data_IF_961024782345
#
_entry.id   IF_961024782345
#
_cell.length_a   1.000
_cell.length_b   1.000
_cell.length_c   1.000
_cell.angle_alpha   90.00
_cell.angle_beta   90.00
_cell.angle_gamma   90.00
#
_symmetry.space_group_name_H-M   'P 1'
#
loop_
_entity.id
_entity.type
_entity.pdbx_description
1 polymer ?
#
# COMPACT_ATOMS: atom_id res chain seq x y z
N UNK A 1 -35.06 2.09 15.24
CA UNK A 1 -34.78 3.04 14.67
C UNK A 1 -32.94 3.37 14.15
N UNK A 2 -32.00 3.22 15.27
CA UNK A 2 -30.89 3.72 14.44
C UNK A 2 -30.76 2.96 13.06
N UNK A 3 -30.92 1.63 12.92
CA UNK A 3 -30.88 1.12 11.67
C UNK A 3 -31.43 1.59 10.48
N UNK A 4 -32.76 2.20 10.11
CA UNK A 4 -33.71 2.67 9.97
C UNK A 4 -33.20 3.97 9.57
N UNK A 5 -32.64 4.72 10.11
CA UNK A 5 -32.10 6.35 10.15
C UNK A 5 -30.46 5.56 9.25
N UNK A 6 -29.58 4.57 9.77
CA UNK A 6 -28.65 4.18 8.45
C UNK A 6 -29.15 4.20 7.26
N UNK A 7 -29.76 2.78 6.67
CA UNK A 7 -30.61 2.55 5.54
C UNK A 7 -31.06 3.84 4.87
N UNK A 8 -31.62 5.00 5.62
CA UNK A 8 -32.09 5.92 4.80
C UNK A 8 -30.99 7.24 4.80
N UNK A 9 -29.83 7.01 5.08
CA UNK A 9 -28.73 7.93 4.94
C UNK A 9 -28.08 7.81 3.89
N UNK A 10 -28.38 6.79 3.00
CA UNK A 10 -27.38 6.97 1.53
C UNK A 10 -27.26 8.41 0.68
N UNK A 11 -27.91 9.58 0.88
CA UNK A 11 -28.57 10.50 0.78
C UNK A 11 -28.08 11.79 0.90
N UNK A 12 -27.59 11.77 2.56
CA UNK A 12 -27.07 12.62 3.53
C UNK A 12 -25.28 12.67 3.53
N UNK A 13 -24.63 13.70 3.98
CA UNK A 13 -23.11 13.79 4.04
C UNK A 13 -23.42 13.06 5.70
N UNK A 14 -22.78 11.87 5.54
CA UNK A 14 -22.86 11.19 7.02
C UNK A 14 -22.31 11.84 8.16
N UNK A 15 -21.58 12.64 7.45
CA UNK A 15 -21.25 13.79 9.02
C UNK A 15 -22.23 14.49 9.57
N UNK A 16 -23.03 14.99 9.17
CA UNK A 16 -24.38 15.35 9.48
C UNK A 16 -25.39 14.76 10.30
N UNK A 17 -25.17 12.89 10.35
CA UNK A 17 -25.78 12.16 10.65
C UNK A 17 -25.08 11.64 12.09
N UNK A 18 -24.02 11.76 12.51
CA UNK A 18 -22.85 11.72 13.60
C UNK A 18 -22.79 13.20 14.25
N UNK A 19 -23.30 14.33 13.97
CA UNK A 19 -23.64 15.63 14.37
C UNK A 19 -25.01 15.50 15.15
N UNK A 20 -26.14 15.19 14.49
CA UNK A 20 -27.86 15.16 14.28
C UNK A 20 -27.83 14.46 15.66
N UNK A 21 -27.06 13.11 15.67
CA UNK A 21 -27.33 11.66 16.56
C UNK A 21 -26.32 12.40 17.96
N UNK A 22 -25.57 13.48 18.09
CA UNK A 22 -24.53 13.57 19.25
C UNK A 22 -25.11 13.17 20.26
N UNK A 23 -26.77 13.71 20.37
CA UNK A 23 -27.12 14.23 21.93
C UNK A 23 -27.24 12.32 22.44
N UNK A 24 -27.09 11.44 21.78
CA UNK A 24 -27.19 10.17 21.88
C UNK A 24 -25.96 9.60 22.93
N UNK A 25 -24.81 9.94 22.37
CA UNK A 25 -23.78 10.03 22.82
C UNK A 25 -23.91 10.05 24.38
N UNK A 26 -25.00 11.05 24.88
CA UNK A 26 -25.07 11.71 26.60
C UNK A 26 -25.93 10.55 26.98
N UNK A 27 -26.77 10.11 26.00
CA UNK A 27 -28.12 9.36 26.84
C UNK A 27 -28.13 8.18 26.75
N UNK A 28 -27.28 7.18 25.89
CA UNK A 28 -27.07 5.93 25.26
C UNK A 28 -25.46 6.01 25.04
N UNK A 29 -24.58 5.89 26.01
CA UNK A 29 -23.13 5.72 25.48
C UNK A 29 -22.93 4.54 24.91
N UNK A 30 -23.28 3.25 25.36
CA UNK A 30 -22.80 2.34 25.04
C UNK A 30 -23.51 1.84 22.97
N UNK A 31 -24.86 2.14 23.08
CA UNK A 31 -25.60 2.06 21.54
C UNK A 31 -24.64 3.42 20.84
N UNK A 32 -24.39 4.01 21.28
CA UNK A 32 -23.54 5.44 20.54
C UNK A 32 -22.41 4.63 19.77
N UNK A 33 -21.75 3.94 20.88
CA UNK A 33 -20.67 3.25 20.34
C UNK A 33 -20.66 2.19 19.46
N UNK A 34 -21.56 1.40 19.53
CA UNK A 34 -21.85 0.41 18.70
C UNK A 34 -22.53 1.24 17.20
N UNK A 35 -23.17 2.21 17.66
CA UNK A 35 -23.90 3.02 16.28
C UNK A 35 -22.57 3.77 15.40
N UNK A 36 -21.30 4.30 16.31
CA UNK A 36 -19.91 5.03 15.89
C UNK A 36 -19.15 3.66 15.40
N UNK A 37 -19.03 2.65 15.29
CA UNK A 37 -18.65 1.24 14.85
C UNK A 37 -19.07 0.71 13.66
N UNK A 38 -20.38 0.69 13.24
CA UNK A 38 -20.92 0.35 12.45
C UNK A 38 -20.74 1.54 11.25
N UNK A 39 -20.86 3.01 11.70
CA UNK A 39 -20.80 4.21 10.66
C UNK A 39 -19.29 4.43 9.90
N UNK A 40 -18.27 3.56 10.22
CA UNK A 40 -16.83 3.53 9.87
C UNK A 40 -16.51 3.63 8.52
N UNK A 41 -17.14 3.16 7.63
CA UNK A 41 -17.23 3.69 6.31
C UNK A 41 -16.90 4.89 6.13
N UNK A 42 -16.38 6.04 6.71
CA UNK A 42 -16.89 7.28 6.63
C UNK A 42 -15.18 8.22 6.94
N UNK A 43 -14.21 7.50 6.12
CA UNK A 43 -12.81 7.81 5.74
C UNK A 43 -12.89 9.30 6.34
N UNK A 44 -13.71 10.07 5.85
CA UNK A 44 -13.29 11.55 5.82
C UNK A 44 -13.93 12.54 7.14
N UNK A 45 -14.47 12.00 8.09
CA UNK A 45 -14.90 12.62 9.30
C UNK A 45 -14.50 12.18 10.57
N UNK A 46 -12.74 12.07 10.38
CA UNK A 46 -11.94 11.54 11.45
C UNK A 46 -12.13 12.10 12.87
N UNK A 47 -12.15 13.58 12.63
CA UNK A 47 -12.02 14.72 13.63
C UNK A 47 -13.52 14.64 14.74
N UNK A 48 -14.35 14.25 13.73
CA UNK A 48 -15.70 14.19 15.01
C UNK A 48 -15.67 13.01 15.87
N UNK A 49 -15.01 11.76 14.73
CA UNK A 49 -15.98 10.61 15.52
C UNK A 49 -14.69 10.49 16.68
N UNK A 50 -13.88 11.22 15.99
CA UNK A 50 -12.48 11.31 18.02
C UNK A 50 -12.90 12.78 18.77
N UNK A 51 -13.62 13.28 18.47
CA UNK A 51 -14.44 14.27 19.79
C UNK A 51 -15.92 13.07 19.86
N UNK A 52 -15.95 12.90 19.34
CA UNK A 52 -17.27 11.64 20.01
C UNK A 52 -16.77 10.65 20.74
N UNK A 53 -15.75 9.98 20.79
CA UNK A 53 -14.92 8.78 21.46
C UNK A 53 -14.55 9.28 22.55
N UNK A 54 -13.89 11.13 22.73
CA UNK A 54 -13.69 11.31 23.72
C UNK A 54 -14.69 11.82 25.05
N UNK A 55 -16.14 12.18 24.50
CA UNK A 55 -17.09 12.43 25.19
C UNK A 55 -17.69 11.26 25.58
N UNK A 56 -17.34 9.86 25.11
CA UNK A 56 -18.55 8.82 25.89
C UNK A 56 -17.15 7.37 26.23
N UNK A 57 -16.48 7.55 25.63
CA UNK A 57 -15.19 6.77 26.42
C UNK A 57 -14.95 6.09 27.81
N UNK A 58 -15.24 7.42 28.54
CA UNK A 58 -15.73 6.86 30.37
C UNK A 58 -16.93 6.88 30.58
N UNK A 59 -18.05 6.90 29.94
CA UNK A 59 -19.36 6.96 30.46
C UNK A 59 -19.91 5.46 29.92
N UNK A 60 -19.44 4.80 28.84
CA UNK A 60 -19.55 3.21 28.48
C UNK A 60 -19.34 2.24 29.71
N UNK A 61 -20.30 1.68 30.01
CA UNK A 61 -20.49 0.76 31.27
C UNK A 61 -20.03 -0.79 31.13
N UNK A 62 -20.62 -1.22 29.61
CA UNK A 62 -20.77 -2.38 29.11
C UNK A 62 -19.42 -2.49 28.61
N UNK A 63 -19.04 -3.78 28.96
CA UNK A 63 -17.27 -4.43 28.16
C UNK A 63 -17.54 -4.45 26.61
N UNK A 64 -17.95 -4.78 26.28
CA UNK A 64 -18.61 -4.73 24.77
C UNK A 64 -18.51 -3.51 24.12
N UNK A 65 -18.82 -2.02 24.60
CA UNK A 65 -18.70 -1.00 24.09
C UNK A 65 -17.60 -0.49 24.08
N UNK A 66 -16.92 -0.93 25.54
CA UNK A 66 -15.74 -0.22 25.92
C UNK A 66 -14.55 -1.38 24.76
N UNK A 67 -14.79 -2.31 24.38
CA UNK A 67 -13.93 -3.06 23.18
C UNK A 67 -14.19 -2.53 21.69
N UNK A 68 -15.33 -1.94 21.45
CA UNK A 68 -16.00 -0.96 20.30
C UNK A 68 -15.32 0.08 20.59
N UNK A 69 -15.29 1.46 21.30
CA UNK A 69 -14.28 1.90 21.79
C UNK A 69 -12.69 2.07 21.33
N UNK A 70 -11.99 1.08 21.71
CA UNK A 70 -11.30 0.33 21.65
C UNK A 70 -10.45 0.41 20.05
N UNK A 71 -11.48 -0.56 19.21
CA UNK A 71 -11.07 -0.48 18.32
C UNK A 71 -11.37 0.50 17.06
N UNK A 72 -11.76 1.56 17.19
CA UNK A 72 -12.92 3.02 16.46
C UNK A 72 -11.34 3.63 16.78
N UNK A 73 -10.42 3.75 17.96
CA UNK A 73 -9.36 4.28 17.88
C UNK A 73 -8.33 3.47 17.03
N UNK A 74 -8.39 2.27 17.21
CA UNK A 74 -7.34 2.21 15.75
C UNK A 74 -7.48 2.55 14.53
N UNK A 75 -8.71 2.39 14.42
CA UNK A 75 -9.18 2.51 13.03
C UNK A 75 -8.52 4.44 12.83
N UNK A 76 -8.64 4.91 13.49
CA UNK A 76 -8.50 6.44 13.33
C UNK A 76 -6.80 6.29 13.76
N UNK A 77 -5.73 5.41 13.89
CA UNK A 77 -4.78 5.40 13.96
C UNK A 77 -4.53 5.88 15.32
N UNK A 78 -5.12 6.05 16.22
CA UNK A 78 -4.84 6.32 17.40
C UNK A 78 -3.88 5.52 18.34
N UNK A 79 -3.04 4.53 18.03
CA UNK A 79 -2.91 3.52 18.64
C UNK A 79 -2.36 3.03 20.11
N UNK A 80 -1.49 4.49 20.62
CA UNK A 80 -1.79 4.04 22.13
C UNK A 80 -3.03 4.74 22.96
N UNK A 81 -4.00 4.95 22.41
CA UNK A 81 -5.22 5.38 23.28
C UNK A 81 -6.43 4.32 22.79
N UNK A 82 -5.89 3.65 21.31
CA UNK A 82 -5.99 1.86 21.64
C UNK A 82 -6.21 0.69 22.06
N UNK A 83 -4.58 0.85 22.59
CA UNK A 83 -3.97 0.19 23.68
C UNK A 83 -4.39 0.37 24.86
N UNK A 84 -4.21 1.18 25.51
CA UNK A 84 -5.22 1.51 27.24
C UNK A 84 -6.28 1.40 26.89
N UNK A 85 -7.59 1.45 26.18
CA UNK A 85 -8.83 1.05 26.08
C UNK A 85 -8.72 -0.41 25.81
N UNK A 86 -7.54 -0.81 24.93
CA UNK A 86 -7.87 -2.64 25.20
C UNK A 86 -7.92 -3.18 26.64
N UNK A 87 -6.89 -2.46 27.14
CA UNK A 87 -6.43 -2.75 28.79
C UNK A 87 -7.81 -2.58 29.69
N UNK A 88 -8.27 -2.08 29.27
CA UNK A 88 -9.80 -1.84 30.17
C UNK A 88 -11.02 -2.78 30.04
N UNK A 89 -10.87 -3.93 28.60
CA UNK A 89 -12.04 -4.46 28.79
C UNK A 89 -10.87 -5.99 29.20
N UNK A 90 -12.22 -6.33 30.31
CA UNK A 90 -11.85 -7.54 31.34
C UNK A 90 -12.41 -8.75 30.76
N UNK A 91 -13.12 -9.07 29.61
CA UNK A 91 -13.79 -10.31 29.22
C UNK A 91 -12.37 -10.76 28.22
N UNK A 92 -12.13 -11.62 27.88
CA UNK A 92 -10.94 -12.09 27.63
C UNK A 92 -11.01 -12.88 25.96
N UNK A 93 -12.52 -12.97 25.83
CA UNK A 93 -12.90 -13.39 24.51
C UNK A 93 -13.47 -12.01 23.67
N UNK A 94 -13.82 -10.93 24.26
CA UNK A 94 -14.31 -9.50 23.31
C UNK A 94 -13.01 -9.19 23.20
N UNK A 95 -11.97 -8.70 24.17
CA UNK A 95 -10.31 -8.37 23.97
C UNK A 95 -10.05 -9.39 22.96
N UNK A 96 -9.71 -10.11 22.80
CA UNK A 96 -8.91 -11.15 21.70
C UNK A 96 -9.32 -10.63 20.21
N UNK A 97 -11.09 -10.87 20.15
CA UNK A 97 -11.84 -10.61 19.04
C UNK A 97 -11.65 -9.29 18.88
N UNK A 98 -11.33 -8.38 19.27
CA UNK A 98 -11.51 -6.80 18.84
C UNK A 98 -10.04 -6.70 18.83
N UNK A 99 -9.26 -7.19 20.06
CA UNK A 99 -7.26 -6.65 19.42
C UNK A 99 -7.16 -7.78 17.88
N UNK A 100 -8.11 -8.48 17.28
CA UNK A 100 -7.61 -8.85 15.92
C UNK A 100 -8.68 -8.28 14.94
N UNK A 101 -9.35 -7.84 15.46
CA UNK A 101 -10.63 -6.86 14.90
C UNK A 101 -9.65 -5.98 14.04
N UNK A 102 -9.11 -5.42 15.12
CA UNK A 102 -8.13 -4.09 14.75
C UNK A 102 -6.54 -3.95 14.84
N UNK A 103 -6.23 -5.29 13.79
CA UNK A 103 -5.36 -5.82 13.92
C UNK A 103 -4.14 -4.43 13.67
N UNK A 104 -4.41 -3.55 13.00
CA UNK A 104 -3.56 -2.37 12.86
C UNK A 104 -3.08 -1.86 14.63
N UNK A 105 -3.65 -1.50 15.55
CA UNK A 105 -3.10 -1.57 16.98
C UNK A 105 -2.48 -2.39 17.85
N UNK A 106 -1.92 -3.24 17.18
CA UNK A 106 -1.31 -4.14 18.17
C UNK A 106 -0.46 -3.58 19.37
N UNK A 107 -0.58 -3.87 20.44
CA UNK A 107 0.03 -3.43 21.88
C UNK A 107 1.15 -4.03 22.21
N UNK A 108 2.41 -3.54 22.23
CA UNK A 108 3.55 -4.52 22.72
C UNK A 108 4.62 -4.31 21.86
N UNK A 109 5.56 -5.00 21.58
CA UNK A 109 6.99 -5.11 20.91
C UNK A 109 6.75 -5.78 19.72
N UNK A 110 7.40 -7.22 19.11
CA UNK A 110 7.76 -7.25 17.61
C UNK A 110 5.82 -7.60 17.15
N UNK A 111 5.72 -6.78 16.07
CA UNK A 111 4.26 -6.37 15.43
C UNK A 111 3.49 -8.21 15.28
N UNK A 112 4.52 -8.66 14.58
CA UNK A 112 4.44 -10.05 13.47
C UNK A 112 4.40 -11.26 14.95
N UNK A 113 5.31 -11.08 15.88
CA UNK A 113 5.15 -12.09 17.11
C UNK A 113 3.91 -12.12 18.14
N UNK A 114 3.46 -10.80 17.79
CA UNK A 114 1.65 -10.72 18.36
C UNK A 114 0.92 -10.91 18.01
N UNK A 115 1.38 -10.42 16.68
CA UNK A 115 -0.04 -11.35 15.55
C UNK A 115 -0.56 -13.08 15.94
N UNK A 116 1.02 -13.43 15.78
CA UNK A 116 1.33 -15.26 15.77
C UNK A 116 0.57 -15.33 16.99
N UNK A 117 0.89 -14.87 18.43
CA UNK A 117 0.40 -15.28 19.54
C UNK A 117 -1.16 -15.02 19.28
N UNK A 118 -1.37 -14.09 18.81
CA UNK A 118 -2.98 -13.45 18.78
C UNK A 118 -3.93 -14.53 17.88
N UNK A 119 -3.61 -15.06 16.71
CA UNK A 119 -4.17 -16.06 16.20
C UNK A 119 -4.19 -17.53 16.97
N UNK A 120 -2.94 -17.95 17.80
CA UNK A 120 -3.38 -19.28 18.75
C UNK A 120 -4.09 -18.82 19.22
N UNK A 121 -3.70 -17.65 20.40
CA UNK A 121 -5.23 -17.39 21.49
C UNK A 121 -6.76 -17.64 20.64
N UNK A 122 -6.69 -16.98 19.62
CA UNK A 122 -7.93 -17.06 18.98
C UNK A 122 -8.51 -18.46 19.06
N UNK A 123 -7.72 -19.65 18.75
CA UNK A 123 -7.90 -20.83 18.64
C UNK A 123 -8.80 -21.73 19.71
N UNK A 124 -8.62 -21.15 20.72
CA UNK A 124 -9.12 -21.15 22.29
C UNK A 124 -10.10 -20.14 22.64
N UNK A 125 -10.53 -19.63 21.67
CA UNK A 125 -11.80 -18.62 22.27
C UNK A 125 -13.31 -19.24 22.70
N UNK A 126 -13.71 -19.06 23.94
CA UNK A 126 -15.01 -19.22 23.69
C UNK A 126 -16.19 -18.19 24.07
N UNK A 127 -16.93 -18.40 24.15
CA UNK A 127 -18.41 -17.76 24.11
C UNK A 127 -18.76 -16.99 25.45
N UNK A 128 -18.05 -15.89 25.56
CA UNK A 128 -18.30 -15.71 27.01
C UNK A 128 -19.91 -14.79 26.99
N UNK A 129 -20.04 -14.35 28.38
CA UNK A 129 -21.14 -14.15 28.92
C UNK A 129 -21.57 -12.43 27.76
N UNK A 130 -20.63 -11.88 27.87
CA UNK A 130 -20.61 -10.07 27.57
C UNK A 130 -20.44 -10.36 25.90
N UNK A 131 -19.84 -11.28 24.95
CA UNK A 131 -19.70 -11.70 24.00
C UNK A 131 -21.36 -11.87 23.35
N UNK A 132 -22.32 -12.75 24.36
CA UNK A 132 -23.57 -13.46 23.86
C UNK A 132 -24.23 -12.10 23.85
N UNK A 133 -24.39 -10.90 24.79
CA UNK A 133 -24.53 -9.69 24.93
C UNK A 133 -24.43 -8.82 23.56
N UNK A 134 -23.22 -8.81 23.33
CA UNK A 134 -22.75 -8.27 22.03
C UNK A 134 -23.51 -8.55 21.32
N UNK A 135 -23.42 -9.73 20.82
CA UNK A 135 -23.94 -10.86 19.19
C UNK A 135 -25.53 -10.16 19.31
N UNK A 136 -26.35 -10.92 19.89
CA UNK A 136 -27.75 -10.80 20.54
C UNK A 136 -28.09 -8.72 20.03
N UNK A 137 -27.11 -7.78 20.80
CA UNK A 137 -27.60 -6.33 20.29
C UNK A 137 -27.60 -5.99 18.67
N UNK A 138 -25.97 -6.92 18.16
CA UNK A 138 -25.06 -6.60 16.71
C UNK A 138 -25.75 -7.33 15.69
N UNK A 139 -26.88 -8.34 16.30
CA UNK A 139 -27.14 -9.44 15.16
C UNK A 139 -28.31 -9.52 14.61
N UNK A 140 -29.15 -10.15 13.99
CA UNK A 140 -30.01 -10.88 13.74
C UNK A 140 -30.02 -12.12 13.63
N UNK A 141 -28.78 -13.24 13.61
CA UNK A 141 -28.71 -14.36 13.32
C UNK A 141 -28.83 -14.97 14.49
N UNK A 142 -28.87 -16.38 14.94
CA UNK A 142 -28.35 -17.31 15.98
C UNK A 142 -27.83 -16.63 16.93
N UNK A 143 -27.37 -16.67 17.96
CA UNK A 143 -25.96 -16.13 18.46
C UNK A 143 -24.71 -16.83 18.37
N UNK A 144 -24.90 -18.61 18.62
CA UNK A 144 -23.60 -19.03 17.95
C UNK A 144 -23.52 -18.98 16.46
N UNK A 145 -24.44 -18.77 15.48
CA UNK A 145 -24.03 -18.69 14.10
C UNK A 145 -23.33 -16.83 13.96
N UNK A 146 -23.89 -15.83 14.70
CA UNK A 146 -23.58 -14.51 14.91
C UNK A 146 -21.79 -15.10 15.40
N UNK A 147 -21.67 -15.64 16.68
CA UNK A 147 -20.13 -15.89 16.81
C UNK A 147 -19.56 -16.67 15.91
N UNK A 148 -19.67 -17.61 15.27
CA UNK A 148 -18.93 -18.18 14.38
C UNK A 148 -18.40 -17.23 13.11
N UNK A 149 -19.30 -16.66 12.85
CA UNK A 149 -19.64 -15.53 11.77
C UNK A 149 -18.31 -14.41 12.22
N UNK A 150 -18.46 -13.63 13.39
CA UNK A 150 -17.50 -12.74 14.28
C UNK A 150 -15.63 -13.33 14.31
N UNK A 151 -16.05 -14.82 14.66
CA UNK A 151 -14.19 -15.56 15.55
C UNK A 151 -14.05 -15.59 13.95
N UNK A 152 -14.69 -16.16 12.47
CA UNK A 152 -13.97 -16.89 11.57
C UNK A 152 -13.33 -15.21 10.93
N UNK A 153 -14.38 -13.94 11.03
CA UNK A 153 -13.92 -12.79 10.24
C UNK A 153 -12.17 -12.32 11.07
N UNK A 154 -12.18 -12.38 12.49
CA UNK A 154 -11.34 -12.15 12.89
C UNK A 154 -10.08 -13.10 12.94
N UNK A 155 -9.85 -13.99 12.57
CA UNK A 155 -9.39 -15.09 12.17
C UNK A 155 -8.51 -14.08 10.91
N UNK A 156 -9.82 -14.23 9.72
CA UNK A 156 -9.39 -13.74 8.76
C UNK A 156 -8.41 -12.48 8.47
N UNK A 157 -8.90 -11.34 9.24
CA UNK A 157 -7.86 -10.57 9.92
C UNK A 157 -6.81 -10.56 10.25
N UNK A 158 -6.55 -11.26 11.29
CA UNK A 158 -5.47 -11.79 11.85
C UNK A 158 -4.37 -12.21 10.72
N UNK A 159 -4.69 -12.98 9.90
CA UNK A 159 -4.27 -13.79 8.98
C UNK A 159 -3.41 -12.91 7.74
N UNK A 160 -4.12 -11.38 7.19
CA UNK A 160 -3.74 -10.55 6.30
C UNK A 160 -3.01 -10.07 6.90
N UNK A 161 -3.27 -9.29 8.12
CA UNK A 161 -2.57 -8.55 9.44
C UNK A 161 -0.75 -9.26 9.30
N UNK A 162 -0.70 -10.31 9.62
CA UNK A 162 0.14 -11.14 9.51
C UNK A 162 0.84 -11.51 8.34
N UNK A 163 0.39 -11.39 6.96
CA UNK A 163 0.42 -11.54 5.57
C UNK A 163 1.69 -9.69 5.35
N UNK A 164 0.65 -8.64 6.17
CA UNK A 164 1.06 -7.64 6.31
C UNK A 164 2.60 -7.19 7.02
N UNK A 165 2.31 -7.70 8.29
CA UNK A 165 3.67 -7.95 8.59
C UNK A 165 5.37 -8.64 8.02
N UNK A 166 4.92 -9.87 7.41
CA UNK A 166 5.73 -10.70 7.04
C UNK A 166 6.37 -10.13 5.50
N UNK A 167 5.19 -9.49 5.10
CA UNK A 167 5.13 -8.33 3.63
C UNK A 167 6.69 -7.53 4.24
N UNK A 168 6.46 -6.91 4.96
CA UNK A 168 7.42 -6.02 5.66
C UNK A 168 8.87 -6.45 5.99
N UNK A 169 9.52 -7.63 6.04
CA UNK A 169 10.17 -8.29 6.57
C UNK A 169 10.84 -9.02 5.18
N UNK A 170 9.94 -8.98 3.85
CA UNK A 170 10.79 -9.56 2.98
C UNK A 170 9.87 -10.83 2.77
N UNK A 171 9.46 -12.03 3.82
CA UNK A 171 9.36 -13.59 3.84
C UNK A 171 8.14 -13.56 2.75
N UNK A 172 8.29 -13.78 1.70
CA UNK A 172 7.02 -14.28 0.91
C UNK A 172 6.76 -15.22 0.87
N UNK A 173 7.32 -16.21 1.32
CA UNK A 173 6.44 -17.71 1.48
C UNK A 173 5.43 -17.73 2.57
N UNK A 174 5.63 -16.75 3.58
CA UNK A 174 4.88 -16.54 4.95
C UNK A 174 3.53 -15.52 4.42
N UNK A 175 3.77 -14.38 3.34
CA UNK A 175 2.55 -13.42 2.87
C UNK A 175 2.20 -14.38 2.37
N UNK A 176 2.46 -15.52 1.35
CA UNK A 176 1.18 -16.23 0.91
C UNK A 176 0.96 -17.18 1.33
N UNK A 177 1.25 -17.83 2.50
CA UNK A 177 1.07 -18.78 3.71
C UNK A 177 -0.75 -17.81 3.95
N UNK A 178 -0.05 -17.06 4.96
CA UNK A 178 -1.37 -16.47 5.67
C UNK A 178 -2.35 -15.85 4.64
N UNK A 179 -2.01 -15.04 3.19
CA UNK A 179 -2.88 -14.43 2.57
C UNK A 179 -3.88 -15.36 1.96
N UNK A 180 -3.11 -16.75 1.99
CA UNK A 180 -4.37 -17.65 1.63
C UNK A 180 -5.22 -18.28 2.38
N UNK A 181 -4.37 -18.17 3.97
CA UNK A 181 -5.46 -19.01 4.88
C UNK A 181 -6.55 -17.42 5.29
N UNK A 182 -6.15 -16.38 4.61
CA UNK A 182 -7.59 -15.18 4.64
C UNK A 182 -8.17 -15.38 3.74
N UNK A 183 -7.79 -15.56 2.41
CA UNK A 183 -8.69 -16.07 1.52
C UNK A 183 -9.76 -16.75 1.81
N UNK A 184 -9.37 -18.13 1.80
CA UNK A 184 -9.62 -18.83 2.16
C UNK A 184 -11.25 -18.84 3.46
N UNK A 185 -10.83 -18.66 4.40
CA UNK A 185 -11.98 -18.17 5.32
C UNK A 185 -12.21 -16.36 5.03
N UNK A 186 -11.96 -15.71 3.75
CA UNK A 186 -13.17 -14.29 3.40
C UNK A 186 -13.84 -14.87 2.60
N UNK A 187 -13.45 -15.82 1.68
CA UNK A 187 -14.03 -16.97 0.99
C UNK A 187 -15.88 -17.48 1.18
N UNK A 188 -15.06 -18.07 2.30
CA UNK A 188 -16.12 -18.47 3.39
C UNK A 188 -17.51 -17.99 3.50
N UNK A 189 -17.12 -16.51 4.15
CA UNK A 189 -17.93 -15.36 4.39
C UNK A 189 -18.42 -14.79 3.63
N UNK A 190 -17.62 -14.99 2.54
CA UNK A 190 -18.97 -13.65 1.22
C UNK A 190 -19.71 -13.88 0.76
N UNK A 191 -20.83 -14.59 1.06
CA UNK A 191 -22.12 -14.91 0.86
C UNK A 191 -22.97 -13.71 2.25
N UNK A 192 -22.37 -13.76 3.04
CA UNK A 192 -23.02 -13.19 4.09
C UNK A 192 -22.00 -11.99 4.54
N UNK A 193 -21.50 -11.80 3.54
CA UNK A 193 -20.40 -10.26 4.02
C UNK A 193 -19.95 -9.61 2.43
N UNK A 194 -18.83 -8.79 2.89
CA UNK A 194 -18.02 -8.24 1.41
C UNK A 194 -17.23 -9.31 0.57
N UNK A 195 -17.47 -9.51 -0.61
CA UNK A 195 -16.10 -10.10 -1.67
C UNK A 195 -15.01 -9.64 -0.87
N UNK A 196 -14.80 -8.46 -1.10
CA UNK A 196 -13.55 -7.30 -0.92
C UNK A 196 -12.54 -8.05 -0.09
N UNK A 197 -12.84 -8.62 1.24
CA UNK A 197 -11.83 -8.83 1.63
C UNK A 197 -11.02 -10.71 0.91
N UNK A 198 -11.69 -11.19 0.73
CA UNK A 198 -11.47 -12.27 0.06
C UNK A 198 -10.78 -11.96 -1.24
N UNK A 199 -10.79 -10.98 -2.19
CA UNK A 199 -10.53 -10.46 -3.07
C UNK A 199 -8.84 -9.96 -3.20
N UNK A 200 -8.44 -8.92 -1.92
CA UNK A 200 -7.26 -8.26 -1.38
C UNK A 200 -6.71 -9.56 -0.80
N UNK A 201 -7.23 -10.45 -0.01
CA UNK A 201 -6.26 -11.80 0.45
C UNK A 201 -5.61 -12.44 -0.88
N UNK A 202 -6.60 -13.07 -1.44
CA UNK A 202 -6.31 -14.05 -2.73
C UNK A 202 -5.37 -12.69 -3.67
N UNK A 203 -5.46 -11.73 -4.19
CA UNK A 203 -4.74 -10.61 -4.75
C UNK A 203 -3.39 -10.67 -4.40
N UNK A 204 -3.32 -10.46 -2.92
CA UNK A 204 -1.84 -10.58 -2.32
C UNK A 204 -1.11 -11.33 -2.36
N UNK A 205 -1.81 -13.02 -2.15
CA UNK A 205 -1.42 -14.24 -2.30
C UNK A 205 -0.89 -14.79 -3.33
N UNK A 206 -1.47 -14.36 -4.22
CA UNK A 206 -0.99 -14.69 -6.08
C UNK A 206 0.28 -14.21 -6.26
N UNK A 207 -0.10 -12.79 -6.15
CA UNK A 207 1.41 -11.58 -6.11
C UNK A 207 2.70 -12.16 -5.81
N UNK A 208 2.30 -12.92 -3.92
CA UNK A 208 3.06 -13.24 -3.19
C UNK A 208 4.32 -14.40 -4.23
N UNK A 209 3.51 -15.64 -4.30
CA UNK A 209 3.47 -17.02 -5.24
C UNK A 209 3.80 -16.50 -6.62
N UNK A 210 3.25 -15.43 -7.36
CA UNK A 210 4.35 -14.91 -8.69
C UNK A 210 5.72 -14.40 -8.80
N UNK A 211 5.98 -13.95 -7.24
CA UNK A 211 7.36 -13.63 -6.85
C UNK A 211 8.28 -14.52 -6.36
N UNK A 212 7.42 -15.58 -5.99
CA UNK A 212 8.60 -17.12 -5.86
C UNK A 212 8.47 -17.87 -6.72
N UNK A 213 7.97 -17.10 -8.15
CA UNK A 213 8.09 -17.68 -9.56
C UNK A 213 7.07 -18.71 -9.38
N UNK A 214 6.58 -18.73 -9.31
CA UNK A 214 5.09 -19.82 -9.36
C UNK A 214 4.20 -19.55 -10.27
N UNK A 215 3.42 -20.39 -11.25
CA UNK A 215 2.68 -19.91 -12.17
C UNK A 215 1.03 -19.74 -11.85
N UNK A 216 0.68 -18.28 -12.14
CA UNK A 216 -0.42 -18.04 -10.84
C UNK A 216 -1.34 -17.43 -12.25
N UNK A 217 -1.11 -17.55 -13.23
CA UNK A 217 -1.90 -16.65 -14.22
C UNK A 217 -3.50 -17.14 -14.75
N UNK A 218 -3.40 -18.55 -14.44
CA UNK A 218 -4.74 -19.48 -14.44
C UNK A 218 -5.50 -18.74 -13.12
N UNK A 219 -5.06 -18.66 -12.31
CA UNK A 219 -6.26 -18.38 -10.64
C UNK A 219 -5.57 -16.57 -11.00
N UNK A 220 -5.21 -15.81 -11.38
CA UNK A 220 -5.79 -14.43 -11.52
C UNK A 220 -6.71 -14.39 -12.02
N UNK A 221 -7.25 -15.04 -13.27
CA UNK A 221 -8.14 -14.88 -14.36
C UNK A 221 -9.62 -15.48 -13.64
N UNK A 222 -9.49 -16.75 -12.63
CA UNK A 222 -10.32 -17.11 -11.76
C UNK A 222 -10.78 -15.16 -11.43
N UNK A 223 -9.90 -15.49 -10.42
CA UNK A 223 -10.38 -13.68 -9.28
C UNK A 223 -10.69 -12.39 -10.69
N UNK A 224 -10.15 -12.51 -11.59
CA UNK A 224 -11.06 -11.35 -12.32
C UNK A 224 -12.52 -12.10 -13.05
N UNK A 225 -12.94 -13.09 -13.24
CA UNK A 225 -13.73 -13.52 -13.52
C UNK A 225 -14.70 -13.80 -12.06
N UNK A 226 -14.14 -13.80 -10.94
CA UNK A 226 -15.22 -13.62 -9.81
C UNK A 226 -15.91 -12.55 -9.62
N UNK A 227 -14.44 -11.20 -9.54
CA UNK A 227 -14.86 -9.98 -9.58
C UNK A 227 -15.94 -9.30 -10.59
N UNK A 228 -15.60 -9.20 -11.78
CA UNK A 228 -16.39 -8.98 -12.81
C UNK A 228 -15.85 -8.04 -12.89
N UNK A 229 -16.38 -6.86 -14.41
CA UNK A 229 -15.70 -5.73 -15.01
C UNK A 229 -16.78 -4.26 -13.55
N UNK A 230 -15.00 -4.33 -12.93
CA UNK A 230 -15.30 -2.42 -12.14
C UNK A 230 -14.39 -2.06 -11.39
N UNK A 231 -13.89 -1.45 -10.60
CA UNK A 231 -12.91 -0.98 -9.71
C UNK A 231 -11.58 -1.81 -9.64
N UNK A 232 -12.17 -2.91 -9.05
CA UNK A 232 -10.75 -3.86 -8.68
C UNK A 232 -10.26 -4.56 -9.63
N UNK A 233 -11.10 -4.72 -10.90
CA UNK A 233 -10.60 -5.47 -12.36
C UNK A 233 -9.63 -4.34 -13.12
N UNK A 234 -9.74 -3.08 -12.76
CA UNK A 234 -8.76 -1.86 -13.52
C UNK A 234 -7.86 -1.98 -12.35
N UNK A 235 -7.57 -2.26 -11.38
CA UNK A 235 -6.42 -2.29 -10.41
C UNK A 235 -5.56 -4.07 -10.18
N UNK A 236 -6.29 -4.73 -10.71
CA UNK A 236 -5.96 -6.22 -10.67
C UNK A 236 -5.56 -7.06 -12.33
N UNK A 237 -6.29 -6.19 -13.44
CA UNK A 237 -5.61 -6.82 -14.63
C UNK A 237 -4.50 -6.32 -15.34
N UNK A 238 -3.79 -5.18 -14.89
CA UNK A 238 -2.71 -5.27 -15.22
C UNK A 238 -1.56 -5.75 -14.88
N UNK A 239 -1.37 -6.12 -13.23
CA UNK A 239 -0.35 -7.04 -12.88
C UNK A 239 -1.01 -8.87 -12.85
N UNK A 240 -2.30 -9.37 -13.65
CA UNK A 240 -2.38 -10.68 -14.34
C UNK A 240 -1.70 -10.35 -15.82
N UNK A 241 -1.89 -9.45 -16.28
CA UNK A 241 -0.98 -9.08 -17.52
C UNK A 241 0.55 -9.31 -17.31
N UNK A 242 1.42 -8.82 -16.53
CA UNK A 242 2.44 -9.65 -16.24
C UNK A 242 2.79 -10.64 -15.57
N UNK A 243 1.63 -10.84 -14.84
CA UNK A 243 1.81 -12.76 -14.53
C UNK A 243 2.22 -13.85 -16.09
N UNK A 244 1.00 -13.57 -16.99
CA UNK A 244 1.06 -14.14 -18.31
C UNK A 244 3.01 -14.15 -18.62
N UNK A 245 2.82 -12.45 -18.90
CA UNK A 245 4.10 -12.58 -19.73
C UNK A 245 5.37 -13.47 -18.83
N UNK A 246 5.19 -13.18 -17.40
CA UNK A 246 6.45 -13.72 -16.71
C UNK A 246 6.38 -15.47 -16.95
N UNK A 247 5.22 -15.94 -16.92
CA UNK A 247 4.81 -17.29 -17.33
C UNK A 247 5.36 -17.76 -18.58
N UNK A 248 5.77 -16.92 -19.54
CA UNK A 248 6.10 -16.97 -20.81
C UNK A 248 4.91 -17.12 -21.88
N UNK A 249 3.25 -16.97 -21.67
CA UNK A 249 2.34 -16.51 -22.18
C UNK A 249 2.31 -15.21 -22.81
N UNK A 250 2.88 -14.55 -23.81
CA UNK A 250 3.48 -13.21 -24.22
C UNK A 250 2.26 -12.98 -25.56
N UNK A 251 2.05 -14.01 -25.88
CA UNK A 251 0.90 -13.67 -27.08
C UNK A 251 -0.40 -13.63 -26.31
N UNK A 252 -0.55 -13.75 -25.63
CA UNK A 252 -1.86 -14.20 -24.86
C UNK A 252 -1.99 -12.66 -23.68
N UNK A 253 -0.79 -12.53 -23.58
CA UNK A 253 -0.75 -11.08 -22.32
C UNK A 253 -0.71 -9.83 -23.68
N UNK A 254 -0.08 -9.73 -25.10
CA UNK A 254 -0.56 -8.95 -25.93
C UNK A 254 -1.85 -9.18 -26.65
N UNK A 255 -2.36 -9.93 -26.53
CA UNK A 255 -3.78 -10.28 -27.38
C UNK A 255 -5.13 -9.69 -26.30
N UNK A 256 -4.33 -9.97 -25.31
CA UNK A 256 -5.77 -8.94 -24.19
C UNK A 256 -5.27 -7.81 -23.67
N UNK A 257 -4.27 -7.55 -23.96
CA UNK A 257 -3.84 -6.03 -23.80
C UNK A 257 -4.30 -4.98 -25.14
N UNK A 258 -4.20 -5.72 -26.15
CA UNK A 258 -4.82 -5.01 -26.98
C UNK A 258 -6.42 -4.90 -27.42
N UNK A 259 -6.91 -5.82 -26.54
CA UNK A 259 -8.48 -5.71 -26.15
C UNK A 259 -8.92 -4.74 -25.50
N UNK A 260 -8.14 -5.08 -24.12
CA UNK A 260 -8.13 -4.34 -23.03
C UNK A 260 -7.80 -3.13 -22.64
N UNK A 261 -6.87 -2.54 -23.81
CA UNK A 261 -5.53 -0.97 -23.41
C UNK A 261 -6.42 -0.14 -22.50
N UNK A 262 -8.03 0.17 -22.48
CA UNK A 262 -8.20 1.56 -21.55
C UNK A 262 -8.38 0.94 -20.22
N UNK A 263 -8.30 -0.44 -20.06
CA UNK A 263 -8.17 -0.73 -18.28
C UNK A 263 -7.33 -0.69 -18.23
N UNK A 264 -6.08 -0.93 -19.14
CA UNK A 264 -4.65 -0.74 -18.73
C UNK A 264 -4.38 1.06 -18.58
N UNK A 265 -5.20 2.21 -19.16
CA UNK A 265 -4.71 3.21 -19.21
C UNK A 265 -5.60 3.51 -18.02
N UNK A 266 -6.60 3.43 -17.42
CA UNK A 266 -7.17 3.89 -16.42
C UNK A 266 -6.57 3.44 -14.97
N UNK A 267 -5.85 2.13 -15.28
CA UNK A 267 -5.03 1.78 -13.60
C UNK A 267 -4.61 2.89 -13.33
N UNK A 268 -3.94 3.17 -12.11
CA UNK A 268 -2.89 3.73 -11.62
C UNK A 268 -1.56 2.70 -11.90
N UNK A 269 -1.98 1.30 -11.63
CA UNK A 269 -1.01 0.64 -12.30
C UNK A 269 -0.46 -0.02 -13.35
N UNK A 270 -1.05 0.94 -14.53
CA UNK A 270 -0.97 0.71 -15.95
C UNK A 270 0.40 0.97 -16.64
N UNK A 271 1.38 2.16 -16.40
CA UNK A 271 2.44 2.38 -16.57
C UNK A 271 3.26 1.75 -16.48
N UNK A 272 3.30 1.15 -15.32
CA UNK A 272 4.71 0.33 -14.74
C UNK A 272 4.32 -1.23 -15.46
N UNK A 273 3.19 -1.84 -15.69
CA UNK A 273 2.82 -3.06 -16.58
C UNK A 273 3.41 -2.52 -17.87
N UNK A 274 2.81 -1.65 -18.64
CA UNK A 274 3.56 -1.88 -19.76
C UNK A 274 4.91 -1.51 -19.69
N UNK A 275 5.55 -0.68 -18.39
CA UNK A 275 6.91 -0.97 -18.94
C UNK A 275 7.71 -2.12 -18.45
N UNK A 276 6.86 -2.92 -17.58
CA UNK A 276 7.24 -4.34 -17.23
C UNK A 276 7.12 -5.10 -18.48
N UNK A 277 6.01 -5.46 -18.98
CA UNK A 277 5.68 -5.95 -20.71
C UNK A 277 7.18 -5.58 -21.48
N UNK A 278 7.40 -4.37 -21.77
CA UNK A 278 8.58 -3.80 -22.39
C UNK A 278 9.97 -4.11 -22.29
N UNK A 279 10.14 -3.99 -20.86
CA UNK A 279 11.18 -4.73 -20.22
C UNK A 279 11.48 -6.16 -20.43
N UNK A 280 10.52 -7.12 -20.87
CA UNK A 280 10.49 -8.36 -20.88
C UNK A 280 10.76 -8.65 -22.62
N UNK A 281 10.95 -7.99 -22.94
CA UNK A 281 10.82 -7.36 -24.94
C UNK A 281 9.70 -7.64 -25.64
N UNK A 282 8.58 -7.74 -25.22
CA UNK A 282 7.34 -7.50 -25.73
C UNK A 282 7.29 -6.24 -26.44
N UNK A 283 6.57 -6.34 -27.47
CA UNK A 283 6.39 -4.65 -28.83
C UNK A 283 4.82 -4.23 -28.01
N UNK A 284 5.37 -3.41 -26.79
CA UNK A 284 4.24 -1.87 -26.26
C UNK A 284 5.12 -0.74 -26.87
N UNK A 285 4.15 0.00 -26.77
CA UNK A 285 4.13 1.57 -26.90
C UNK A 285 4.07 1.99 -25.40
N UNK A 286 4.66 2.90 -24.63
CA UNK A 286 4.43 3.40 -23.36
C UNK A 286 5.55 5.09 -24.28
N UNK A 287 4.96 6.06 -23.88
CA UNK A 287 5.46 7.39 -24.16
C UNK A 287 6.52 7.59 -22.95
N UNK A 288 7.76 8.20 -23.13
CA UNK A 288 7.91 8.79 -21.43
C UNK A 288 6.92 10.37 -21.24
N UNK A 289 6.25 10.99 -22.08
CA UNK A 289 5.16 12.05 -21.46
C UNK A 289 4.14 11.40 -20.48
N UNK A 290 3.70 10.02 -20.63
CA UNK A 290 3.10 8.85 -20.35
C UNK A 290 3.52 8.57 -18.53
N UNK A 291 4.83 8.28 -18.36
CA UNK A 291 5.57 7.75 -17.82
C UNK A 291 6.02 9.18 -16.68
N UNK A 292 6.25 10.27 -17.22
CA UNK A 292 5.81 11.61 -16.32
C UNK A 292 4.58 11.48 -16.11
N UNK A 293 4.15 12.13 -16.62
CA UNK A 293 2.83 12.01 -16.13
C UNK A 293 2.15 11.40 -14.65
N UNK A 294 2.54 10.39 -14.87
CA UNK A 294 1.89 8.99 -13.31
C UNK A 294 3.14 9.35 -12.37
N UNK A 295 4.16 9.60 -12.51
CA UNK A 295 5.42 9.93 -11.55
C UNK A 295 5.63 11.32 -11.03
N UNK A 296 4.87 12.64 -11.86
CA UNK A 296 5.60 13.81 -11.63
C UNK A 296 4.70 14.37 -10.34
N UNK A 297 3.70 14.18 -9.80
CA UNK A 297 3.26 14.93 -8.24
C UNK A 297 3.73 13.67 -7.16
N UNK A 298 4.60 12.93 -7.59
CA UNK A 298 5.71 12.13 -6.23
C UNK A 298 7.32 12.99 -6.31
N UNK A 299 7.67 13.32 -7.63
CA UNK A 299 8.49 13.79 -7.56
C UNK A 299 9.63 14.65 -7.13
N UNK A 300 10.37 14.95 -6.77
CA UNK A 300 10.43 16.18 -5.96
C UNK A 300 10.90 17.14 -7.04
N UNK A 301 10.17 18.51 -6.57
CA UNK A 301 9.99 19.32 -7.35
C UNK A 301 11.00 19.93 -7.95
N UNK A 302 12.04 20.28 -7.28
CA UNK A 302 13.41 20.54 -8.22
C UNK A 302 13.71 19.72 -9.16
N UNK A 303 13.88 18.51 -9.57
CA UNK A 303 14.49 17.61 -10.33
C UNK A 303 13.10 17.54 -11.38
N UNK A 304 11.69 18.08 -11.06
CA UNK A 304 10.66 17.56 -12.11
C UNK A 304 11.03 17.87 -13.53
N UNK A 305 11.48 19.09 -13.72
CA UNK A 305 12.22 19.62 -15.59
C UNK A 305 13.26 18.73 -15.90
N UNK A 306 14.04 18.35 -15.29
CA UNK A 306 14.85 17.27 -15.59
C UNK A 306 14.80 16.30 -16.22
N UNK A 307 13.79 15.29 -15.02
CA UNK A 307 13.09 14.07 -15.31
C UNK A 307 12.75 14.26 -16.55
N UNK A 308 10.99 14.79 -16.91
CA UNK A 308 10.80 15.63 -18.22
C UNK A 308 11.62 15.74 -19.20
N UNK A 309 13.17 16.61 -19.28
CA UNK A 309 13.67 16.54 -20.26
C UNK A 309 14.35 14.78 -20.77
N UNK A 310 14.70 14.20 -19.91
CA UNK A 310 15.17 13.11 -19.70
C UNK A 310 14.28 11.96 -20.46
N UNK A 311 12.82 11.74 -19.99
CA UNK A 311 11.65 11.28 -20.69
C UNK A 311 11.12 11.87 -21.58
N UNK A 312 11.74 13.15 -22.50
CA UNK A 312 11.16 13.80 -23.65
C UNK A 312 9.82 13.90 -23.16
N UNK A 313 9.29 14.57 -22.12
CA UNK A 313 8.29 15.09 -22.03
C UNK A 313 8.37 16.70 -21.83
N UNK A 314 7.15 17.18 -22.37
CA UNK A 314 6.69 18.54 -22.55
C UNK A 314 6.60 19.23 -21.14
N UNK A 315 7.23 20.17 -20.66
CA UNK A 315 7.70 21.20 -19.70
C UNK A 315 7.86 22.63 -19.84
N UNK A 316 7.38 23.44 -19.39
CA UNK A 316 8.15 24.66 -18.83
C UNK A 316 9.05 24.74 -17.63
N UNK A 317 10.33 24.65 -17.67
CA UNK A 317 11.18 24.76 -16.62
C UNK A 317 11.06 25.54 -15.84
N UNK A 318 10.83 26.52 -16.18
CA UNK A 318 10.58 28.19 -15.56
C UNK A 318 9.49 27.85 -14.55
N UNK A 319 8.67 27.76 -15.22
CA UNK A 319 7.07 27.59 -14.38
C UNK A 319 7.06 26.59 -12.93
N UNK A 320 8.26 24.90 -13.19
CA UNK A 320 7.91 24.15 -12.63
C UNK A 320 9.35 24.82 -11.53
N UNK A 321 10.16 25.03 -11.48
CA UNK A 321 11.50 25.69 -10.90
C UNK A 321 10.75 26.75 -10.13
N UNK A 322 10.49 27.71 -10.54
CA UNK A 322 9.84 28.79 -9.42
C UNK A 322 9.07 28.34 -8.45
N UNK A 323 8.37 27.44 -8.29
CA UNK A 323 7.50 26.78 -6.99
C UNK A 323 8.38 26.31 -6.14
N UNK A 324 9.87 26.18 -6.47
CA UNK A 324 10.78 25.52 -5.69
C UNK A 324 11.66 26.26 -4.61
N UNK A 325 11.59 25.86 -3.82
CA UNK A 325 12.92 26.71 -2.81
C UNK A 325 14.00 27.17 -2.87
N UNK A 326 14.77 26.45 -3.76
CA UNK A 326 15.69 26.90 -4.86
C UNK A 326 15.43 26.54 -6.55
N UNK A 327 15.25 28.03 -7.32
CA UNK A 327 14.75 28.06 -8.38
C UNK A 327 15.79 28.24 -9.09
N UNK A 328 17.04 28.50 -9.16
CA UNK A 328 18.56 28.80 -9.64
C UNK A 328 19.11 27.30 -10.02
N UNK A 329 19.21 26.66 -8.44
CA UNK A 329 20.30 25.32 -8.62
C UNK A 329 19.00 24.29 -10.10
N UNK A 330 17.42 24.28 -9.09
CA UNK A 330 16.67 23.59 -10.51
C UNK A 330 16.67 23.86 -11.89
N UNK A 331 16.79 25.17 -12.47
CA UNK A 331 17.15 25.52 -13.74
C UNK A 331 18.65 24.84 -13.91
N UNK A 332 19.69 25.08 -13.04
CA UNK A 332 21.03 24.47 -13.78
C UNK A 332 21.22 23.19 -13.51
N UNK A 333 20.37 22.00 -12.47
CA UNK A 333 20.22 21.07 -13.04
C UNK A 333 19.59 20.77 -14.57
N UNK A 334 18.63 21.12 -14.87
CA UNK A 334 18.03 20.75 -15.98
C UNK A 334 18.81 21.06 -17.16
N UNK A 335 19.48 22.18 -17.16
CA UNK A 335 20.35 22.60 -17.96
C UNK A 335 21.40 21.99 -18.04
N UNK A 336 22.07 20.96 -17.06
CA UNK A 336 23.11 20.23 -16.74
C UNK A 336 22.08 18.93 -17.81
N UNK A 337 21.02 19.04 -17.68
CA UNK A 337 21.01 17.50 -18.15
C UNK A 337 20.34 18.00 -19.54
N UNK A 338 20.10 18.84 -20.43
CA UNK A 338 19.94 19.97 -21.59
C UNK A 338 21.17 19.59 -22.62
N UNK A 339 22.59 19.53 -22.03
CA UNK A 339 23.57 19.49 -22.19
C UNK A 339 24.40 20.93 -22.39
N UNK A 340 23.64 21.68 -21.49
CA UNK A 340 24.70 22.89 -20.73
C UNK A 340 25.57 22.73 -19.88
N UNK A 341 27.12 23.50 -19.94
CA UNK A 341 27.74 22.89 -19.01
C UNK A 341 27.34 23.47 -17.88
N UNK A 342 27.56 22.21 -16.87
CA UNK A 342 27.24 22.35 -15.38
C UNK A 342 28.02 21.53 -14.14
N UNK A 343 29.27 22.20 -13.88
CA UNK A 343 29.93 21.74 -12.92
C UNK A 343 29.61 21.69 -11.49
N UNK A 344 29.01 22.61 -11.15
CA UNK A 344 28.25 22.90 -9.77
C UNK A 344 27.12 22.30 -9.82
N UNK A 345 26.39 21.54 -10.37
CA UNK A 345 25.34 20.78 -10.57
C UNK A 345 25.42 19.54 -10.63
N UNK A 346 26.38 18.95 -11.08
CA UNK A 346 26.74 17.91 -11.21
C UNK A 346 27.85 17.28 -9.88
N UNK A 347 28.35 18.15 -9.39
CA UNK A 347 28.92 17.86 -7.75
C UNK A 347 27.88 18.17 -6.64
N UNK A 348 26.93 19.00 -7.03
CA UNK A 348 25.93 18.86 -5.97
C UNK A 348 25.04 17.14 -5.83
N UNK A 349 24.76 16.84 -7.20
CA UNK A 349 23.99 15.38 -7.48
C UNK A 349 25.15 14.36 -6.82
N UNK A 350 26.48 14.41 -7.20
CA UNK A 350 27.84 13.68 -6.75
C UNK A 350 27.69 13.51 -5.50
N UNK A 351 27.78 14.54 -4.76
CA UNK A 351 27.45 15.00 -3.23
C UNK A 351 26.13 13.77 -2.47
N UNK A 352 24.96 14.16 -3.03
CA UNK A 352 23.61 13.49 -2.81
C UNK A 352 24.25 12.09 -2.96
N UNK A 353 24.75 11.30 -3.83
CA UNK A 353 24.91 9.85 -3.92
C UNK A 353 25.79 9.11 -3.38
N UNK A 354 26.56 10.00 -3.02
CA UNK A 354 28.25 9.49 -2.22
C UNK A 354 28.45 8.52 -1.18
N UNK A 355 26.78 9.17 -0.76
CA UNK A 355 26.70 7.84 0.58
C UNK A 355 25.99 6.70 0.59
N UNK A 356 25.26 6.71 -0.65
CA UNK A 356 24.19 5.48 -1.13
C UNK A 356 24.91 4.72 -2.30
N UNK A 357 25.74 5.24 -2.94
CA UNK A 357 25.89 4.49 -4.57
C UNK A 357 27.96 4.18 -4.13
N UNK A 358 28.45 3.34 -4.18
CA UNK A 358 29.53 2.74 -4.47
C UNK A 358 30.38 3.59 -5.17
N UNK A 359 31.52 4.65 -4.81
CA UNK A 359 32.27 4.99 -5.82
C UNK A 359 32.45 4.93 -7.47
N UNK A 360 33.13 3.46 -7.59
CA UNK A 360 33.40 3.09 -8.96
C UNK A 360 31.83 3.57 -9.72
N UNK A 361 30.86 3.16 -9.15
CA UNK A 361 29.69 3.55 -10.04
C UNK A 361 29.52 4.81 -10.46
N UNK A 362 29.26 5.19 -9.49
CA UNK A 362 29.21 7.04 -9.57
C UNK A 362 30.20 7.76 -9.88
N UNK A 363 31.23 7.55 -10.03
CA UNK A 363 32.24 8.19 -11.19
C UNK A 363 31.87 7.62 -12.34
N UNK A 364 31.44 7.02 -13.15
CA UNK A 364 30.86 6.86 -14.34
C UNK A 364 29.29 6.87 -14.73
N UNK A 365 28.82 7.53 -14.01
CA UNK A 365 27.20 8.03 -14.19
C UNK A 365 27.10 9.59 -14.55
N UNK A 366 26.65 9.86 -15.62
CA UNK A 366 26.33 10.98 -16.24
C UNK A 366 25.28 11.45 -15.32
N UNK A 367 24.94 12.72 -15.49
CA UNK A 367 24.09 13.98 -15.12
C UNK A 367 22.53 13.08 -15.11
N UNK A 368 22.20 12.48 -16.20
CA UNK A 368 20.62 12.36 -16.39
C UNK A 368 20.43 10.99 -15.91
N UNK A 369 21.63 10.16 -15.03
CA UNK A 369 21.23 8.59 -14.62
C UNK A 369 21.34 9.49 -13.10
N UNK A 370 22.45 10.29 -12.73
CA UNK A 370 22.23 10.54 -11.20
C UNK A 370 20.60 11.09 -11.25
N UNK A 371 20.26 12.13 -12.03
CA UNK A 371 18.83 12.90 -11.38
C UNK A 371 17.81 11.46 -11.70
N UNK A 372 17.99 10.51 -12.25
CA UNK A 372 16.80 9.16 -12.61
C UNK A 372 16.87 8.90 -10.50
N UNK A 373 18.26 8.80 -10.49
CA UNK A 373 18.64 7.86 -8.79
C UNK A 373 17.90 8.38 -7.89
N UNK A 374 18.07 10.26 -7.85
CA UNK A 374 17.62 10.84 -7.05
C UNK A 374 16.31 11.21 -6.88
N UNK A 375 15.54 11.10 -8.45
CA UNK A 375 13.69 11.50 -8.38
C UNK A 375 12.99 10.61 -8.15
N UNK A 376 13.33 9.20 -7.48
CA UNK A 376 12.83 8.55 -6.64
C UNK A 376 12.34 8.57 -5.28
N UNK A 377 11.65 9.36 -4.77
CA UNK A 377 10.88 8.99 -3.12
C UNK A 377 10.62 7.91 -2.49
N UNK A 378 9.68 7.50 -3.35
CA UNK A 378 8.88 5.98 -3.12
C UNK A 378 9.12 5.35 -4.02
N UNK A 379 8.76 3.75 -3.47
CA UNK A 379 9.05 2.71 -3.93
C UNK A 379 8.76 2.64 -5.13
N UNK A 380 7.38 3.18 -5.19
CA UNK A 380 6.47 3.08 -6.61
C UNK A 380 7.32 4.09 -8.22
N UNK A 381 7.87 5.05 -7.47
CA UNK A 381 8.37 5.97 -8.26
C UNK A 381 9.80 5.13 -9.06
N UNK A 382 10.70 4.34 -8.11
CA UNK A 382 11.47 4.05 -8.22
C UNK A 382 11.69 2.94 -9.22
N UNK A 383 10.49 2.20 -8.78
CA UNK A 383 10.26 0.29 -9.68
C UNK A 383 9.86 1.41 -11.29
N UNK A 384 8.90 2.10 -11.02
CA UNK A 384 8.89 2.98 -12.97
C UNK A 384 10.01 3.42 -12.92
N UNK A 385 10.46 4.32 -12.65
CA UNK A 385 12.03 4.76 -13.52
C UNK A 385 12.83 3.56 -13.83
N UNK A 386 13.43 2.71 -13.09
CA UNK A 386 13.66 1.31 -13.30
C UNK A 386 13.47 0.67 -14.17
N UNK A 387 12.49 0.40 -13.96
CA UNK A 387 11.44 -0.25 -15.33
C UNK A 387 11.42 0.86 -16.71
N UNK A 388 11.45 1.92 -16.80
CA UNK A 388 11.74 2.38 -18.00
C UNK A 388 13.16 2.77 -18.47
N UNK A 389 14.25 2.50 -17.78
CA UNK A 389 15.94 2.35 -18.09
C UNK A 389 16.35 1.24 -18.48
N UNK A 390 15.40 0.03 -17.87
CA UNK A 390 15.39 -1.30 -18.36
C UNK A 390 15.02 -1.15 -19.91
N UNK A 391 13.75 -0.62 -19.85
CA UNK A 391 13.04 -0.78 -21.16
C UNK A 391 13.40 -0.02 -22.43
N UNK A 392 14.21 0.93 -21.90
CA UNK A 392 15.25 1.85 -22.54
C UNK A 392 16.77 0.83 -23.32
N UNK A 393 17.13 -0.02 -22.44
CA UNK A 393 18.02 -0.67 -22.61
C UNK A 393 19.62 0.06 -21.81
N UNK A 394 19.04 0.80 -21.22
CA UNK A 394 19.98 1.77 -20.00
C UNK A 394 19.94 0.74 -18.88
N UNK A 395 21.02 -0.03 -19.04
CA UNK A 395 21.79 -0.88 -18.09
C UNK A 395 21.89 0.01 -16.40
N UNK A 396 22.97 0.81 -16.79
CA UNK A 396 23.58 1.76 -15.98
C UNK A 396 22.89 2.79 -15.58
N UNK A 397 21.95 3.10 -15.91
CA UNK A 397 20.71 4.24 -15.34
C UNK A 397 19.95 2.64 -14.38
N UNK A 398 19.26 1.58 -15.00
CA UNK A 398 19.04 0.93 -13.96
C UNK A 398 19.50 0.58 -12.62
N UNK A 399 20.75 0.41 -12.92
CA UNK A 399 21.97 -0.02 -11.10
C UNK A 399 21.85 0.52 -10.26
N UNK A 400 21.80 2.23 -11.09
CA UNK A 400 21.76 3.63 -10.02
C UNK A 400 21.01 3.67 -9.25
N UNK A 401 19.40 3.37 -9.86
CA UNK A 401 18.69 3.77 -9.05
C UNK A 401 18.23 2.55 -8.59
N UNK A 402 18.73 1.43 -8.21
CA UNK A 402 18.35 -0.31 -8.02
C UNK A 402 19.32 0.15 -6.60
N UNK A 403 20.60 0.80 -6.94
CA UNK A 403 21.48 0.85 -5.97
C UNK A 403 21.40 1.94 -4.82
N UNK A 404 20.76 2.60 -5.15
CA UNK A 404 20.39 4.09 -4.22
C UNK A 404 19.46 3.81 -3.39
N UNK A 405 18.21 2.96 -4.04
CA UNK A 405 17.18 2.19 -2.98
C UNK A 405 17.54 0.98 -2.30
N UNK A 406 18.50 0.43 -2.46
CA UNK A 406 18.91 -0.64 -1.87
C UNK A 406 19.52 -0.08 -0.72
N UNK A 407 19.87 0.61 -0.49
CA UNK A 407 20.70 2.01 0.89
C UNK A 407 19.93 1.83 1.70
N UNK A 408 18.08 1.74 1.36
CA UNK A 408 17.07 2.33 2.47
C UNK A 408 17.61 3.76 3.16
N UNK A 409 18.10 4.71 2.55
CA UNK A 409 18.53 6.09 2.47
C UNK A 409 17.49 7.13 1.96
N UNK A 410 16.61 7.09 1.52
CA UNK A 410 15.34 7.87 0.67
C UNK A 410 14.58 8.86 1.67
N UNK A 411 15.03 10.38 1.35
CA UNK A 411 13.96 11.17 1.72
C UNK A 411 15.00 12.43 2.10
N UNK A 412 14.97 13.48 1.15
CA UNK A 412 16.00 14.24 1.19
C UNK A 412 14.71 15.67 1.67
N UNK A 413 15.09 15.98 2.62
CA UNK A 413 14.72 17.24 2.77
C UNK A 413 15.21 18.76 2.44
N UNK A 414 15.35 18.87 1.11
CA UNK A 414 16.23 20.22 1.15
C UNK A 414 15.48 21.29 1.55
N UNK A 415 16.29 21.73 2.74
CA UNK A 415 16.19 23.08 3.81
C UNK A 415 16.45 24.14 2.85
N UNK A 416 15.96 25.37 2.83
CA UNK A 416 16.63 26.20 1.99
C UNK A 416 17.43 27.21 3.20
N UNK A 417 18.35 27.27 2.70
CA UNK A 417 19.57 28.32 3.77
C UNK A 417 20.86 27.64 4.60
N UNK A 418 21.20 25.94 4.34
CA UNK A 418 22.22 25.47 5.11
C UNK A 418 22.72 24.43 3.64
N UNK A 419 23.89 24.41 3.45
CA UNK A 419 24.60 23.48 2.36
C UNK A 419 24.11 21.94 2.67
N UNK A 420 23.77 21.79 3.68
CA UNK A 420 23.09 20.41 3.95
C UNK A 420 21.69 19.74 3.09
N UNK A 421 21.90 18.50 2.30
CA UNK A 421 20.71 17.95 2.36
C UNK A 421 20.09 17.39 3.66
N UNK A 422 19.32 17.33 4.59
CA UNK A 422 18.77 16.39 5.59
C UNK A 422 18.18 15.10 5.40
N UNK A 423 18.75 13.93 5.44
CA UNK A 423 17.87 12.85 5.22
C UNK A 423 17.38 12.13 6.44
N UNK A 424 15.51 12.31 6.12
CA UNK A 424 14.91 11.63 6.68
C UNK A 424 14.66 10.14 6.42
N UNK A 425 14.46 9.00 7.40
CA UNK A 425 14.29 7.67 7.01
C UNK A 425 13.13 7.13 7.00
N UNK A 426 12.85 7.18 6.02
CA UNK A 426 11.34 6.61 5.62
C UNK A 426 11.36 4.90 5.81
N UNK A 427 10.41 4.21 6.85
CA UNK A 427 10.68 2.77 6.89
C UNK A 427 9.62 2.12 6.01
N UNK A 428 10.05 1.63 4.39
CA UNK A 428 9.53 0.85 3.56
C UNK A 428 10.57 0.21 2.94
N UNK A 429 10.68 -1.23 3.04
CA UNK A 429 12.10 -2.07 2.73
C UNK A 429 11.64 -2.89 1.80
N UNK A 430 11.69 -2.37 0.53
CA UNK A 430 12.09 -3.05 -0.90
C UNK A 430 13.58 -3.57 -0.97
N UNK A 431 14.27 -2.86 -0.43
CA UNK A 431 15.06 -2.31 -0.56
C UNK A 431 16.07 -3.85 -1.11
N UNK A 432 15.72 -4.71 -0.21
CA UNK A 432 16.36 -6.31 -0.66
C UNK A 432 16.31 -6.89 -1.94
N UNK A 433 14.93 -6.29 -2.50
CA UNK A 433 14.54 -6.38 -3.97
C UNK A 433 15.57 -5.55 -5.21
N UNK A 434 15.87 -4.41 -4.48
CA UNK A 434 16.49 -3.76 -5.41
C UNK A 434 18.15 -3.71 -5.53
N UNK A 435 18.67 -5.10 -4.50
CA UNK A 435 19.76 -5.13 -4.30
C UNK A 435 19.96 -6.32 -5.08
N UNK A 436 19.32 -7.15 -5.45
CA UNK A 436 19.00 -8.58 -6.32
C UNK A 436 19.15 -8.20 -7.65
N UNK A 437 18.24 -6.76 -8.19
CA UNK A 437 18.54 -6.21 -9.30
C UNK A 437 19.70 -5.84 -9.78
N UNK A 438 20.13 -5.14 -8.72
CA UNK A 438 21.78 -4.29 -9.01
C UNK A 438 22.79 -5.70 -9.23
N UNK A 439 22.65 -6.81 -8.38
CA UNK A 439 23.62 -7.62 -8.58
C UNK A 439 22.84 -8.78 -9.85
N UNK A 440 22.17 -8.31 -10.20
CA UNK A 440 21.64 -9.41 -11.73
C UNK A 440 22.35 -9.20 -12.54
N UNK A 441 23.33 -9.87 -12.69
CA UNK A 441 24.26 -9.85 -14.49
C UNK A 441 23.93 -10.32 -15.62
N UNK A 442 22.82 -11.69 -15.17
CA UNK A 442 22.70 -12.43 -16.19
C UNK A 442 21.12 -11.86 -16.62
N UNK A 443 20.82 -12.01 -17.98
CA UNK A 443 19.25 -12.00 -18.45
C UNK A 443 18.42 -12.90 -17.83
N UNK A 444 18.47 -14.20 -17.38
CA UNK A 444 17.20 -14.70 -16.65
C UNK A 444 17.25 -14.72 -15.27
N UNK A 445 18.64 -14.35 -14.48
CA UNK A 445 18.42 -13.54 -13.18
C UNK A 445 17.81 -12.27 -13.09
N UNK A 446 18.17 -11.51 -14.04
CA UNK A 446 17.30 -10.08 -14.17
C UNK A 446 16.08 -10.20 -14.33
N UNK A 447 15.47 -10.97 -15.45
CA UNK A 447 14.08 -11.44 -15.26
C UNK A 447 13.72 -11.63 -14.45
N UNK A 448 14.14 -12.46 -12.93
CA UNK A 448 13.32 -13.34 -12.39
C UNK A 448 13.39 -12.13 -11.07
N UNK A 449 14.96 -11.01 -10.55
CA UNK A 449 14.23 -10.15 -9.87
C UNK A 449 13.77 -9.22 -10.21
N UNK A 450 13.30 -8.76 -11.30
CA UNK A 450 12.21 -8.23 -12.17
C UNK A 450 10.82 -8.47 -11.88
N UNK A 451 10.53 -9.80 -11.98
CA UNK A 451 9.31 -10.64 -11.69
C UNK A 451 9.10 -10.20 -10.00
N UNK A 452 10.32 -10.49 -9.28
CA UNK A 452 9.64 -10.46 -7.75
C UNK A 452 9.68 -8.60 -7.37
N UNK A 453 10.11 -7.68 -8.19
CA UNK A 453 10.34 -6.33 -7.70
C UNK A 453 8.87 -5.79 -8.05
N UNK A 454 8.49 -6.48 -9.31
CA UNK A 454 6.96 -6.12 -9.82
C UNK A 454 6.04 -6.50 -9.04
N UNK A 455 5.83 -7.66 -8.70
CA UNK A 455 4.25 -7.81 -7.72
C UNK A 455 4.93 -7.70 -6.72
N UNK A 456 5.74 -7.60 -5.83
CA UNK A 456 5.45 -7.09 -4.92
C UNK A 456 5.72 -5.45 -4.36
N UNK A 457 6.16 -4.90 -5.25
CA UNK A 457 6.51 -3.56 -5.13
C UNK A 457 5.62 -2.44 -5.75
N UNK A 458 4.61 -3.24 -6.30
CA UNK A 458 2.52 -3.27 -6.79
C UNK A 458 1.79 -3.94 -5.91
#
# INVERSE_FOLDING_TARGET
>A
MLRSIYESAHEKPKEFLVYALSPLGRLAPNEWALFLAMFDGVAGSGNIVREELRKIRRRVDKEWARALVAMLYSKLGEDKKACEAFREVRDRSLRLITEAMAAAAICGGDKCKRMEKLAEELGGVALSPALKEFLKVSSELPVEEAYRLVLRNAFGLVYSALAACYKESGDLKKVAEYSEKAAEIFHELAPRMSLNPYIFAKFDALKARAALGEAVADEFRRLLEDIGYGGLYVDIFPVYLAALAAEGRAEEALELLRRERRVVELSFRGVPTLLFLKALGLDVSVGGEEVFNLVRDFLIPGLRPAVAAILGARVDPHSECARTGNPQLCLRIYEAVAGGGGGEAVEALRRALSHMVPPDLLSKASVREMVLALASPNDYVALTLLLWALAAGDKLSAKLIAETRASGKTGYRVVPGEEAVVIEKTRYSIGAFFKEVAEAVEPGLLKRALTKLYFYGM
#
